data_IF_521149411090
#
_entry.id   IF_521149411090
#
_cell.length_a   1.000
_cell.length_b   1.000
_cell.length_c   1.000
_cell.angle_alpha   90.00
_cell.angle_beta   90.00
_cell.angle_gamma   90.00
#
_symmetry.space_group_name_H-M   'P 1'
#
loop_
_entity.id
_entity.type
_entity.pdbx_description
1 polymer ?
#
# COMPACT_ATOMS: atom_id res chain seq x y z
N UNK A 1 15.13 -4.65 -8.91
CA UNK A 1 15.47 -3.90 -10.11
C UNK A 1 15.53 -2.40 -9.90
N UNK A 2 14.38 -1.85 -9.45
CA UNK A 2 13.96 -0.65 -9.15
C UNK A 2 14.96 0.27 -8.46
N UNK A 3 15.51 -0.37 -7.14
CA UNK A 3 16.49 0.40 -6.25
C UNK A 3 17.73 0.51 -7.05
N UNK A 4 18.01 -1.03 -7.70
CA UNK A 4 19.73 -0.39 -8.15
C UNK A 4 19.71 0.35 -9.23
N UNK A 5 18.53 0.41 -9.84
CA UNK A 5 18.42 1.59 -11.29
C UNK A 5 18.53 2.96 -10.58
N UNK A 6 17.56 3.36 -9.58
CA UNK A 6 17.79 4.21 -9.06
C UNK A 6 19.06 5.01 -8.69
N UNK A 7 19.80 3.93 -7.58
CA UNK A 7 21.02 4.09 -7.30
C UNK A 7 21.98 4.60 -8.43
N UNK A 8 22.66 3.76 -9.42
CA UNK A 8 22.46 3.42 -10.38
C UNK A 8 23.03 5.11 -11.56
N UNK A 9 21.42 5.23 -11.64
CA UNK A 9 21.35 6.82 -12.05
C UNK A 9 22.10 7.75 -11.34
N UNK A 10 21.54 8.01 -9.87
CA UNK A 10 22.14 8.90 -9.02
C UNK A 10 23.44 8.80 -9.01
N UNK A 11 23.99 7.89 -8.75
CA UNK A 11 25.65 7.46 -8.74
C UNK A 11 26.46 7.72 -9.83
N UNK A 12 25.73 7.87 -10.97
CA UNK A 12 26.36 8.82 -11.97
C UNK A 12 26.34 10.11 -12.48
N UNK A 13 25.17 10.68 -11.58
CA UNK A 13 25.12 11.93 -11.47
C UNK A 13 26.18 12.82 -11.49
N UNK A 14 26.20 13.97 -11.87
CA UNK A 14 27.35 15.40 -11.77
C UNK A 14 27.23 15.68 -9.86
N UNK A 15 25.68 15.54 -9.53
CA UNK A 15 25.62 15.97 -8.51
C UNK A 15 25.64 14.81 -6.83
N UNK A 16 26.30 13.71 -7.35
CA UNK A 16 26.79 12.53 -6.39
C UNK A 16 27.00 12.88 -4.93
N UNK A 17 28.28 14.14 -5.08
CA UNK A 17 28.54 14.56 -3.87
C UNK A 17 27.93 15.82 -2.98
N UNK A 18 27.04 15.84 -3.49
CA UNK A 18 25.87 16.67 -2.61
C UNK A 18 24.40 16.31 -2.57
N UNK A 19 24.39 14.90 -2.69
CA UNK A 19 23.21 14.07 -2.57
C UNK A 19 22.79 13.03 -1.16
N UNK A 20 21.72 12.94 -0.56
CA UNK A 20 21.67 12.15 0.64
C UNK A 20 20.27 10.71 -0.42
N UNK A 21 20.96 9.96 -0.84
CA UNK A 21 19.60 9.15 -0.77
C UNK A 21 19.11 8.60 0.50
N UNK A 22 17.76 8.49 0.58
CA UNK A 22 16.76 7.91 1.61
C UNK A 22 16.19 6.83 1.07
N UNK A 23 15.94 6.06 2.11
CA UNK A 23 15.30 4.80 1.39
C UNK A 23 14.63 4.63 2.73
N UNK A 24 13.39 4.80 2.96
CA UNK A 24 12.48 4.59 3.76
C UNK A 24 11.29 3.53 3.29
N UNK A 25 10.64 2.65 4.32
CA UNK A 25 9.73 1.74 4.44
C UNK A 25 8.25 2.50 4.61
N UNK A 26 7.33 1.98 4.26
CA UNK A 26 6.38 2.90 5.14
C UNK A 26 5.64 2.17 6.12
N UNK A 27 5.83 0.63 5.84
CA UNK A 27 5.05 -0.28 6.60
C UNK A 27 6.15 -1.18 7.24
N UNK A 28 5.86 -1.65 7.77
CA UNK A 28 6.83 -2.87 8.32
C UNK A 28 6.41 -4.34 7.50
N UNK A 29 5.12 -4.47 7.12
CA UNK A 29 4.51 -5.76 6.20
C UNK A 29 3.60 -6.85 7.07
N UNK A 30 3.21 -6.40 8.53
CA UNK A 30 2.73 -7.19 9.15
C UNK A 30 3.60 -8.16 9.79
N UNK A 31 5.48 -8.00 9.85
CA UNK A 31 6.29 -9.00 10.21
C UNK A 31 6.38 -9.09 12.04
N UNK A 32 7.02 -10.02 12.84
CA UNK A 32 6.90 -9.33 14.20
C UNK A 32 8.37 -8.68 14.69
N UNK A 33 7.99 -7.78 15.12
CA UNK A 33 9.19 -7.23 15.25
C UNK A 33 9.32 -7.28 16.69
N UNK A 34 10.72 -7.79 17.56
CA UNK A 34 10.78 -7.74 18.86
C UNK A 34 10.94 -6.32 20.15
N UNK A 35 11.07 -5.19 19.14
CA UNK A 35 11.32 -4.17 19.97
C UNK A 35 9.86 -3.36 20.13
N UNK A 36 9.81 -2.95 21.79
CA UNK A 36 8.00 -2.43 21.66
C UNK A 36 8.11 -0.97 21.00
N UNK A 37 6.97 -0.69 20.94
CA UNK A 37 6.81 0.68 20.37
C UNK A 37 6.87 1.71 21.32
N UNK A 38 7.78 2.94 20.96
CA UNK A 38 7.52 3.80 21.80
C UNK A 38 6.23 4.46 21.68
N UNK A 39 6.02 5.16 23.28
CA UNK A 39 4.88 5.78 23.23
C UNK A 39 5.04 6.98 24.91
N UNK A 40 6.28 7.04 24.90
CA UNK A 40 6.84 7.63 26.29
C UNK A 40 6.98 9.19 25.49
N UNK A 41 6.34 9.80 25.84
CA UNK A 41 6.46 11.72 25.60
C UNK A 41 6.46 11.54 23.40
N UNK A 42 5.85 10.98 22.91
CA UNK A 42 5.35 10.69 21.39
C UNK A 42 4.52 11.89 21.76
N UNK A 43 4.67 13.11 20.79
CA UNK A 43 3.46 13.98 21.15
C UNK A 43 2.40 13.22 19.84
N UNK A 44 0.94 13.94 19.82
CA UNK A 44 0.20 13.72 19.54
C UNK A 44 0.30 14.37 17.66
N UNK A 45 -0.70 14.19 16.84
CA UNK A 45 -0.04 14.93 15.76
C UNK A 45 -1.79 16.10 15.85
N UNK A 46 -1.12 17.00 16.43
CA UNK A 46 -2.03 18.22 16.43
C UNK A 46 -3.34 17.78 17.35
N UNK A 47 -2.88 17.63 18.41
CA UNK A 47 -4.28 16.62 19.24
C UNK A 47 -5.52 16.05 18.65
N UNK A 48 -5.11 15.60 17.75
CA UNK A 48 -6.32 14.85 16.49
C UNK A 48 -6.74 13.59 17.48
N UNK A 49 -7.99 13.12 17.58
CA UNK A 49 -7.75 11.95 18.50
C UNK A 49 -9.15 11.00 17.00
N UNK A 50 -9.06 9.81 16.66
CA UNK A 50 -9.72 9.31 16.19
C UNK A 50 -11.65 9.21 16.52
N UNK A 51 -11.87 8.73 15.72
CA UNK A 51 -13.62 8.46 15.94
C UNK A 51 -13.83 7.69 17.00
N UNK A 52 -14.88 7.50 17.51
CA UNK A 52 -15.25 6.40 18.26
C UNK A 52 -15.67 5.13 17.48
N UNK A 53 -15.66 3.60 17.84
CA UNK A 53 -15.07 3.40 19.39
C UNK A 53 -13.80 3.10 19.38
N UNK A 54 -13.15 4.12 18.76
CA UNK A 54 -11.24 3.99 19.13
C UNK A 54 -10.81 4.99 19.98
N UNK A 55 -11.47 5.64 20.08
CA UNK A 55 -10.89 6.82 20.55
C UNK A 55 -9.15 7.47 20.57
N UNK A 56 -8.52 7.16 19.53
CA UNK A 56 -6.90 6.30 19.02
C UNK A 56 -6.53 7.94 19.45
N UNK A 57 -5.22 8.08 20.27
CA UNK A 57 -5.16 9.59 20.26
C UNK A 57 -3.67 10.15 19.43
N UNK A 58 -2.97 8.93 18.90
CA UNK A 58 -1.99 8.92 18.38
C UNK A 58 -0.66 9.50 19.06
N UNK A 59 -0.76 9.08 20.45
CA UNK A 59 0.18 10.09 21.03
C UNK A 59 1.50 8.44 21.67
N UNK A 60 1.81 7.82 20.43
CA UNK A 60 2.78 6.60 20.33
C UNK A 60 3.31 6.62 18.79
N UNK A 61 4.31 5.76 18.59
CA UNK A 61 4.79 5.18 17.26
C UNK A 61 4.10 3.77 16.81
N UNK A 62 4.11 3.34 15.45
CA UNK A 62 4.04 1.92 15.25
C UNK A 62 5.22 1.52 14.78
N UNK A 63 4.82 0.06 14.17
CA UNK A 63 6.21 -0.68 14.43
C UNK A 63 6.94 -0.29 13.49
N UNK A 64 8.51 -1.14 13.80
CA UNK A 64 9.57 0.03 13.24
C UNK A 64 9.45 -0.80 11.66
N UNK A 65 10.20 -0.01 11.12
CA UNK A 65 10.28 -0.10 9.67
C UNK A 65 11.66 0.23 9.26
N UNK A 66 12.63 -0.74 8.47
CA UNK A 66 13.73 -0.21 7.93
C UNK A 66 13.73 0.82 7.15
N UNK A 67 15.00 1.73 7.47
CA UNK A 67 15.32 2.53 6.85
C UNK A 67 17.11 2.85 6.13
N UNK A 68 16.90 2.96 5.22
CA UNK A 68 18.41 3.04 4.24
C UNK A 68 18.79 4.08 3.74
N UNK A 69 20.09 4.58 4.24
CA UNK A 69 20.67 6.08 3.75
C UNK A 69 21.94 5.90 3.22
N UNK A 70 22.03 6.56 2.00
CA UNK A 70 22.94 6.47 1.05
C UNK A 70 23.99 7.67 0.69
N UNK A 71 24.81 7.73 1.31
CA UNK A 71 25.61 9.31 0.42
C UNK A 71 27.28 8.73 0.41
N UNK A 72 28.05 9.32 -0.18
CA UNK A 72 29.74 9.27 0.11
C UNK A 72 29.80 10.11 1.15
N UNK A 73 29.12 10.63 1.79
CA UNK A 73 29.45 11.37 3.12
C UNK A 73 29.58 10.27 4.21
N UNK A 74 29.03 9.40 4.07
CA UNK A 74 28.28 8.23 5.20
C UNK A 74 29.79 7.33 5.01
N UNK A 75 30.23 6.79 6.16
CA UNK A 75 30.98 5.70 6.70
C UNK A 75 30.41 4.44 6.54
N UNK A 76 31.80 3.37 5.74
CA UNK A 76 30.70 2.33 5.38
C UNK A 76 30.63 1.42 6.59
N UNK A 77 29.15 0.67 6.65
CA UNK A 77 28.65 0.01 7.87
C UNK A 77 28.38 0.83 8.42
N UNK A 78 28.35 2.14 8.53
CA UNK A 78 27.07 2.99 9.64
C UNK A 78 25.99 2.18 9.94
N UNK A 79 25.89 2.08 11.23
CA UNK A 79 24.50 1.35 12.21
C UNK A 79 24.05 2.60 12.50
N UNK A 80 22.96 3.20 12.99
CA UNK A 80 22.74 3.97 13.93
C UNK A 80 21.40 3.67 14.50
N UNK A 81 21.42 3.95 16.16
CA UNK A 81 20.09 3.05 16.79
C UNK A 81 19.35 4.35 17.12
N UNK A 82 19.50 5.44 17.45
CA UNK A 82 18.44 6.25 17.81
C UNK A 82 19.40 7.73 17.19
N UNK A 83 18.54 8.41 17.37
CA UNK A 83 18.69 9.88 17.34
C UNK A 83 19.63 10.98 18.26
N UNK A 84 19.87 11.73 18.36
CA UNK A 84 20.58 13.15 19.12
C UNK A 84 19.00 14.16 18.84
N UNK A 85 18.25 13.68 19.19
CA UNK A 85 16.94 14.39 19.35
C UNK A 85 16.61 16.05 20.16
N UNK A 86 15.73 16.95 19.52
CA UNK A 86 15.50 17.66 20.32
C UNK A 86 15.02 17.39 22.04
N UNK A 87 14.70 16.26 21.90
CA UNK A 87 14.19 16.06 23.47
C UNK A 87 14.65 14.29 23.64
N UNK A 88 14.86 14.15 25.19
CA UNK A 88 15.34 12.85 25.39
C UNK A 88 14.52 11.73 25.02
N UNK A 89 13.66 11.83 24.70
CA UNK A 89 12.93 11.06 24.09
C UNK A 89 12.40 10.72 22.31
N UNK A 90 12.68 11.95 21.67
CA UNK A 90 12.99 11.69 20.38
C UNK A 90 13.12 10.52 19.82
N UNK A 91 12.68 9.88 18.92
CA UNK A 91 13.19 8.86 17.76
C UNK A 91 12.94 9.34 16.66
N UNK A 92 13.53 8.35 15.84
CA UNK A 92 13.69 7.92 14.38
C UNK A 92 12.21 7.48 14.12
N UNK A 93 11.63 8.59 13.00
CA UNK A 93 10.20 7.86 12.65
C UNK A 93 10.47 9.18 11.21
N UNK A 94 8.96 8.79 10.26
CA UNK A 94 8.46 9.48 9.03
C UNK A 94 9.05 10.82 9.09
N UNK A 95 8.36 11.60 10.12
CA UNK A 95 8.33 13.31 10.26
C UNK A 95 10.18 13.23 10.64
N UNK A 96 10.86 12.48 10.94
CA UNK A 96 12.16 12.81 10.87
C UNK A 96 12.89 12.87 9.60
N UNK A 97 12.50 12.86 8.22
CA UNK A 97 12.30 13.06 6.93
C UNK A 97 12.28 14.64 6.79
N UNK A 98 11.02 15.39 7.78
CA UNK A 98 10.50 16.87 7.50
C UNK A 98 11.60 17.40 8.52
N UNK A 99 11.56 17.01 9.48
CA UNK A 99 12.57 17.67 10.89
C UNK A 99 14.13 17.96 9.71
N UNK A 100 14.72 17.63 9.05
CA UNK A 100 15.57 17.55 8.48
C UNK A 100 15.85 18.25 7.39
N UNK A 101 14.61 18.30 6.42
CA UNK A 101 14.37 19.32 5.54
C UNK A 101 14.48 20.47 5.85
N UNK A 102 13.50 21.01 7.03
CA UNK A 102 13.17 21.84 8.17
C UNK A 102 14.98 22.60 8.21
N UNK A 103 15.57 21.70 8.73
CA UNK A 103 16.99 22.08 9.09
C UNK A 103 18.03 21.99 8.06
N UNK A 104 18.09 21.54 7.02
CA UNK A 104 18.97 21.92 5.47
C UNK A 104 18.49 23.04 5.57
N UNK A 105 17.40 23.36 5.00
CA UNK A 105 17.14 25.10 4.33
C UNK A 105 16.43 25.46 5.16
N UNK A 106 16.80 25.44 6.80
CA UNK A 106 16.88 26.35 7.92
C UNK A 106 15.30 26.64 7.68
N UNK A 107 14.17 26.68 7.15
CA UNK A 107 12.55 26.41 7.49
C UNK A 107 12.53 26.79 8.88
N UNK A 108 11.17 28.27 9.21
CA UNK A 108 11.32 28.84 10.38
C UNK A 108 10.43 27.86 10.71
N UNK A 109 9.29 27.56 10.63
CA UNK A 109 8.98 26.55 11.36
C UNK A 109 8.54 24.94 10.91
N UNK A 110 7.92 24.63 12.26
CA UNK A 110 7.58 22.78 11.89
C UNK A 110 6.20 22.57 11.01
N UNK A 111 5.56 21.59 10.61
CA UNK A 111 4.50 21.35 10.20
C UNK A 111 3.48 21.30 11.30
N UNK A 112 4.31 20.40 12.52
CA UNK A 112 3.15 19.99 13.47
C UNK A 112 4.14 19.46 14.92
N UNK A 113 3.82 19.13 16.01
CA UNK A 113 4.32 18.77 17.19
C UNK A 113 5.12 18.15 16.92
N UNK A 114 5.03 16.75 15.46
CA UNK A 114 5.75 15.34 15.41
C UNK A 114 6.68 15.96 14.87
N UNK A 115 6.97 16.39 14.06
CA UNK A 115 8.45 17.05 13.13
C UNK A 115 9.36 17.95 14.30
N UNK A 116 8.52 18.60 14.64
CA UNK A 116 8.91 19.79 15.97
C UNK A 116 9.70 18.34 17.09
N UNK A 117 9.32 17.35 17.49
CA UNK A 117 9.86 16.55 18.56
C UNK A 117 10.72 15.25 17.78
N UNK A 118 10.71 15.16 16.66
CA UNK A 118 10.79 14.05 15.69
C UNK A 118 13.22 14.12 15.87
N UNK A 119 13.76 13.37 15.81
CA UNK A 119 15.31 13.43 15.82
C UNK A 119 15.67 13.55 14.48
N UNK A 120 16.46 14.26 13.89
CA UNK A 120 17.29 14.45 13.17
C UNK A 120 18.57 13.75 12.62
N UNK A 121 18.97 13.06 11.46
CA UNK A 121 20.06 12.62 11.06
C UNK A 121 21.25 13.21 10.38
N UNK A 122 21.31 14.18 10.83
CA UNK A 122 22.88 15.45 10.15
C UNK A 122 23.73 14.33 11.26
N UNK A 123 23.93 13.71 11.91
CA UNK A 123 24.92 12.43 12.46
C UNK A 123 25.58 11.18 11.94
N UNK A 124 24.64 10.95 10.97
CA UNK A 124 24.71 9.82 9.53
C UNK A 124 25.74 10.48 8.92
N UNK A 125 25.94 11.49 8.40
CA UNK A 125 26.85 12.52 7.59
C UNK A 125 28.07 12.21 8.51
N UNK A 126 28.77 11.35 8.70
CA UNK A 126 29.95 11.62 9.47
C UNK A 126 31.61 11.17 9.30
N UNK A 127 31.63 11.60 7.53
CA UNK A 127 32.56 12.09 7.19
C UNK A 127 32.51 13.46 6.97
N UNK A 128 34.19 14.03 6.63
CA UNK A 128 34.77 15.16 6.84
C UNK A 128 35.17 15.29 4.91
N UNK A 129 35.08 14.44 4.12
CA UNK A 129 35.59 13.98 2.86
C UNK A 129 34.87 12.98 2.22
N UNK A 130 34.05 12.93 1.44
CA UNK A 130 33.13 12.11 0.16
C UNK A 130 34.01 11.08 0.03
N UNK A 131 33.68 9.78 0.27
CA UNK A 131 34.56 8.77 -0.50
C UNK A 131 34.72 8.54 -1.92
N UNK A 132 35.63 8.00 -2.51
CA UNK A 132 35.76 7.23 -3.48
C UNK A 132 35.60 6.14 -4.06
N UNK A 133 35.54 5.39 -2.86
CA UNK A 133 35.05 3.71 -3.29
C UNK A 133 33.66 3.32 -3.53
N UNK A 134 32.95 4.77 -3.56
CA UNK A 134 31.69 3.91 -3.37
C UNK A 134 30.98 3.52 -4.63
N UNK A 135 30.48 2.27 -4.70
CA UNK A 135 30.44 1.47 -6.35
C UNK A 135 29.75 2.04 -7.17
N UNK A 136 30.10 1.81 -8.14
CA UNK A 136 29.74 2.56 -9.47
C UNK A 136 27.99 1.85 -10.13
N UNK A 137 28.41 0.31 -10.08
CA UNK A 137 26.92 -0.26 -10.22
C UNK A 137 26.92 -1.59 -8.91
N UNK A 138 26.12 -1.15 -8.31
CA UNK A 138 25.23 -2.72 -7.62
C UNK A 138 25.19 -4.14 -8.41
N UNK A 139 25.35 -5.33 -7.57
CA UNK A 139 24.95 -6.69 -7.60
C UNK A 139 23.58 -6.67 -8.67
N UNK A 140 23.46 -7.68 -9.79
CA UNK A 140 22.01 -8.09 -9.97
C UNK A 140 21.63 -8.09 -8.51
N UNK A 141 19.77 -8.29 -9.09
CA UNK A 141 18.85 -9.28 -8.08
C UNK A 141 18.64 -10.26 -8.73
N UNK A 142 18.71 -11.11 -7.19
CA UNK A 142 18.60 -12.21 -7.80
C UNK A 142 16.85 -12.36 -8.25
N UNK A 143 16.24 -13.36 -9.50
CA UNK A 143 15.19 -13.64 -9.45
C UNK A 143 14.42 -14.37 -8.24
N UNK A 144 13.60 -13.35 -7.56
CA UNK A 144 12.52 -14.72 -6.33
C UNK A 144 11.83 -15.86 -6.71
N UNK A 145 11.30 -15.95 -8.35
CA UNK A 145 11.20 -17.23 -8.86
C UNK A 145 12.38 -17.60 -9.33
N UNK A 146 12.83 -18.85 -9.21
CA UNK A 146 13.36 -19.50 -10.48
C UNK A 146 12.72 -19.90 -11.87
N UNK A 147 11.69 -20.27 -11.61
CA UNK A 147 10.49 -21.07 -12.22
C UNK A 147 9.59 -19.35 -12.83
N UNK A 148 9.08 -20.09 -14.27
CA UNK A 148 8.41 -18.81 -14.54
C UNK A 148 6.87 -19.09 -14.71
N UNK A 149 5.58 -18.18 -14.74
CA UNK A 149 4.76 -18.34 -14.98
C UNK A 149 4.13 -19.88 -15.56
N UNK A 150 3.60 -20.34 -14.67
CA UNK A 150 2.59 -21.73 -14.84
C UNK A 150 1.41 -20.91 -14.58
N UNK A 151 0.73 -21.10 -15.99
CA UNK A 151 -0.88 -20.29 -15.62
C UNK A 151 -1.63 -21.70 -15.78
N UNK A 152 -1.26 -22.93 -16.18
CA UNK A 152 -1.97 -24.24 -16.95
C UNK A 152 -1.98 -24.99 -15.05
N UNK A 153 -1.35 -24.69 -14.20
CA UNK A 153 -1.96 -25.35 -12.79
C UNK A 153 -3.08 -25.14 -12.07
N UNK A 154 -3.30 -25.58 -11.42
CA UNK A 154 -4.36 -25.67 -10.13
C UNK A 154 -3.94 -24.26 -9.18
N UNK A 155 -4.93 -23.71 -9.05
CA UNK A 155 -4.77 -22.56 -8.00
C UNK A 155 -4.16 -22.79 -6.98
N UNK A 156 -3.63 -21.97 -6.33
CA UNK A 156 -3.26 -22.42 -4.61
C UNK A 156 -3.90 -21.66 -3.73
N UNK A 157 -4.43 -22.10 -2.29
CA UNK A 157 -5.12 -21.21 -1.45
C UNK A 157 -5.36 -19.85 -1.70
N UNK A 158 -4.43 -19.23 -1.63
CA UNK A 158 -4.41 -17.88 -1.49
C UNK A 158 -4.69 -17.47 -3.08
N UNK A 159 -4.76 -18.01 -3.84
CA UNK A 159 -5.17 -17.66 -5.27
C UNK A 159 -7.10 -17.91 -5.88
N UNK A 160 -7.34 -18.92 -4.61
CA UNK A 160 -8.74 -19.28 -4.57
C UNK A 160 -9.49 -18.46 -3.83
N UNK A 161 -8.55 -17.84 -2.90
CA UNK A 161 -9.25 -16.79 -1.83
C UNK A 161 -10.00 -15.71 -3.06
N UNK A 162 -8.73 -14.96 -3.65
CA UNK A 162 -8.66 -13.83 -4.41
C UNK A 162 -10.02 -14.01 -5.69
N UNK A 163 -10.14 -15.18 -6.09
CA UNK A 163 -11.21 -15.59 -7.20
C UNK A 163 -12.25 -15.70 -6.30
N UNK A 164 -12.66 -15.92 -5.03
CA UNK A 164 -13.70 -15.76 -3.87
C UNK A 164 -14.11 -14.40 -3.78
N UNK A 165 -12.83 -13.27 -3.50
CA UNK A 165 -13.53 -12.10 -3.22
C UNK A 165 -14.28 -11.66 -4.71
N UNK A 166 -13.33 -11.56 -5.71
CA UNK A 166 -13.46 -11.05 -7.13
C UNK A 166 -15.38 -11.94 -7.10
N UNK A 167 -15.72 -12.88 -6.82
CA UNK A 167 -17.00 -13.56 -6.75
C UNK A 167 -17.87 -12.61 -5.92
N UNK A 168 -17.48 -12.34 -4.69
CA UNK A 168 -18.61 -10.80 -3.82
C UNK A 168 -18.68 -9.54 -4.87
N UNK A 169 -17.81 -9.39 -5.54
CA UNK A 169 -17.57 -7.85 -6.44
C UNK A 169 -18.99 -8.52 -7.72
N UNK A 170 -18.52 -9.63 -7.89
CA UNK A 170 -19.84 -10.10 -9.28
C UNK A 170 -20.80 -10.63 -8.57
N UNK A 171 -21.43 -10.37 -7.59
CA UNK A 171 -22.26 -10.97 -6.71
C UNK A 171 -22.62 -12.08 -6.63
N UNK A 172 -21.88 -13.26 -7.85
CA UNK A 172 -21.90 -14.78 -7.44
C UNK A 172 -21.69 -15.31 -6.45
N UNK A 173 -21.07 -14.80 -5.41
CA UNK A 173 -20.79 -15.17 -3.80
C UNK A 173 -22.66 -15.35 -3.21
N UNK A 174 -23.49 -15.22 -4.22
CA UNK A 174 -25.22 -15.64 -3.49
C UNK A 174 -25.29 -17.14 -4.49
N UNK A 175 -24.98 -17.58 -5.74
CA UNK A 175 -24.87 -18.52 -6.07
C UNK A 175 -24.14 -19.84 -5.36
N UNK A 176 -25.29 -20.97 -5.79
CA UNK A 176 -24.87 -22.05 -5.15
C UNK A 176 -24.22 -23.30 -5.62
N UNK A 177 -23.36 -22.69 -6.48
CA UNK A 177 -21.45 -22.93 -6.96
C UNK A 177 -20.30 -21.88 -5.78
N UNK A 178 -21.26 -20.82 -5.53
CA UNK A 178 -19.68 -20.51 -4.71
C UNK A 178 -19.86 -21.60 -2.67
N UNK A 179 -18.67 -21.13 -2.16
CA UNK A 179 -17.08 -20.44 -2.58
C UNK A 179 -16.36 -21.93 -3.29
N UNK A 180 -16.56 -22.96 -3.38
CA UNK A 180 -16.09 -24.33 -3.67
C UNK A 180 -16.03 -25.14 -5.18
N UNK A 181 -17.37 -24.86 -5.64
CA UNK A 181 -17.67 -25.38 -7.01
C UNK A 181 -17.24 -24.52 -7.91
N UNK A 182 -17.34 -23.36 -7.19
CA UNK A 182 -17.16 -21.88 -8.62
C UNK A 182 -15.32 -22.25 -8.82
N UNK A 183 -14.31 -22.60 -7.55
CA UNK A 183 -13.00 -22.52 -7.80
C UNK A 183 -12.65 -23.91 -8.33
N UNK A 184 -13.66 -24.80 -8.49
CA UNK A 184 -13.41 -26.29 -8.67
C UNK A 184 -12.56 -26.47 -10.01
N UNK A 185 -11.36 -27.07 -9.85
CA UNK A 185 -11.00 -27.48 -11.62
C UNK A 185 -10.55 -26.17 -11.84
N UNK A 186 -10.41 -25.34 -11.43
CA UNK A 186 -10.10 -23.84 -12.11
C UNK A 186 -8.21 -23.58 -12.22
N UNK A 187 -7.88 -23.22 -13.68
CA UNK A 187 -6.38 -23.15 -13.57
C UNK A 187 -5.93 -21.73 -13.27
N UNK A 188 -4.78 -21.47 -13.36
CA UNK A 188 -4.48 -19.71 -12.95
C UNK A 188 -4.70 -19.00 -14.00
N UNK A 189 -5.00 -19.72 -15.11
CA UNK A 189 -5.43 -18.16 -16.42
C UNK A 189 -6.46 -18.04 -16.59
N UNK A 190 -7.73 -19.20 -16.00
CA UNK A 190 -9.12 -19.22 -15.69
C UNK A 190 -9.53 -18.00 -14.64
N UNK A 191 -8.65 -18.28 -13.41
CA UNK A 191 -8.84 -17.08 -12.49
C UNK A 191 -8.61 -15.74 -12.92
N UNK A 192 -7.35 -15.72 -13.50
CA UNK A 192 -6.87 -14.27 -14.18
C UNK A 192 -7.84 -13.62 -14.72
N UNK A 193 -9.07 -14.29 -15.54
CA UNK A 193 -9.37 -14.11 -16.41
C UNK A 193 -11.20 -13.31 -15.96
N UNK A 194 -11.30 -14.59 -14.70
CA UNK A 194 -12.71 -14.42 -13.91
C UNK A 194 -12.55 -13.18 -13.18
N UNK A 195 -11.29 -12.26 -12.47
CA UNK A 195 -11.06 -11.79 -11.64
C UNK A 195 -10.94 -10.50 -12.23
N UNK A 196 -10.18 -10.46 -13.31
CA UNK A 196 -10.18 -8.97 -14.18
C UNK A 196 -12.03 -8.99 -14.56
N UNK A 197 -12.95 -9.93 -15.53
CA UNK A 197 -14.34 -9.48 -15.84
C UNK A 197 -14.70 -8.89 -14.46
N UNK A 198 -14.68 -9.56 -13.33
CA UNK A 198 -15.27 -9.23 -12.09
C UNK A 198 -15.33 -7.71 -11.77
N UNK A 199 -13.66 -7.20 -11.53
CA UNK A 199 -13.16 -6.36 -11.13
C UNK A 199 -13.65 -4.99 -12.18
N UNK A 200 -13.61 -5.33 -13.57
CA UNK A 200 -14.47 -4.51 -14.85
C UNK A 200 -15.54 -4.29 -14.48
N UNK A 201 -16.43 -5.12 -13.93
CA UNK A 201 -17.74 -5.68 -14.32
C UNK A 201 -18.38 -4.33 -13.10
N UNK A 202 -17.79 -4.27 -11.60
CA UNK A 202 -17.77 -3.77 -10.74
C UNK A 202 -16.97 -2.21 -10.89
N UNK A 203 -16.30 -1.67 -11.78
CA UNK A 203 -16.21 -0.38 -12.26
C UNK A 203 -17.04 0.57 -13.13
N UNK A 204 -17.49 -0.62 -13.77
CA UNK A 204 -18.56 -0.41 -14.64
C UNK A 204 -20.24 0.07 -14.05
N UNK A 205 -20.38 -0.67 -13.19
CA UNK A 205 -21.40 -0.43 -12.32
C UNK A 205 -20.75 1.10 -11.45
N UNK A 206 -20.13 1.32 -10.90
CA UNK A 206 -19.43 2.11 -9.94
C UNK A 206 -19.79 3.24 -10.54
N UNK A 207 -19.43 3.22 -11.85
CA UNK A 207 -19.39 4.62 -12.94
C UNK A 207 -21.50 4.57 -13.52
N UNK A 208 -22.06 3.39 -13.51
CA UNK A 208 -23.39 3.76 -14.37
C UNK A 208 -23.77 4.38 -12.73
N UNK A 209 -23.93 3.94 -11.39
CA UNK A 209 -24.33 4.20 -10.05
C UNK A 209 -24.19 6.11 -10.31
N UNK A 210 -22.76 6.44 -10.56
CA UNK A 210 -22.11 7.87 -10.28
C UNK A 210 -22.84 8.73 -10.89
N UNK A 211 -22.95 8.16 -12.86
CA UNK A 211 -24.17 8.77 -13.67
C UNK A 211 -25.72 9.47 -12.94
N UNK A 212 -25.82 8.13 -12.50
CA UNK A 212 -27.48 8.19 -12.33
C UNK A 212 -28.27 8.89 -10.61
N UNK A 213 -26.75 9.32 -10.36
CA UNK A 213 -26.60 10.18 -9.28
C UNK A 213 -26.37 9.63 -7.30
N UNK A 214 -25.58 8.22 -7.44
CA UNK A 214 -25.15 8.01 -6.30
C UNK A 214 -24.24 8.83 -5.65
N UNK A 215 -24.29 8.85 -4.92
CA UNK A 215 -23.27 9.57 -4.13
C UNK A 215 -21.86 9.27 -3.64
N UNK A 216 -20.73 9.15 -3.31
CA UNK A 216 -19.50 8.67 -3.02
C UNK A 216 -19.45 7.73 -1.56
N UNK A 217 -20.36 7.52 -0.92
CA UNK A 217 -20.80 6.91 -0.23
C UNK A 217 -21.58 5.53 -0.08
N UNK A 218 -22.17 5.77 -1.67
CA UNK A 218 -23.37 4.54 -1.93
C UNK A 218 -22.11 3.15 -2.64
N UNK A 219 -22.83 2.10 -1.18
CA UNK A 219 -22.48 1.21 -1.43
C UNK A 219 -23.05 0.47 -2.33
N UNK A 220 -22.54 -0.64 -3.45
CA UNK A 220 -22.96 -1.35 -4.54
C UNK A 220 -22.78 -2.79 -4.57
N UNK A 221 -23.85 -2.97 -3.75
CA UNK A 221 -24.62 -4.42 -4.04
C UNK A 221 -24.91 -4.76 -5.23
N UNK A 222 -24.18 -5.91 -5.64
CA UNK A 222 -24.32 -6.70 -6.95
C UNK A 222 -25.44 -7.72 -7.01
N UNK A 223 -25.70 -8.33 -6.10
CA UNK A 223 -26.71 -9.63 -5.79
C UNK A 223 -28.10 -8.59 -5.90
N UNK A 224 -28.20 -7.79 -4.93
CA UNK A 224 -29.71 -7.19 -5.10
C UNK A 224 -29.89 -6.88 -6.66
N UNK A 225 -28.58 -6.19 -7.47
CA UNK A 225 -29.03 -5.50 -8.96
C UNK A 225 -29.33 -6.64 -9.70
N UNK A 226 -28.39 -7.70 -9.27
CA UNK A 226 -29.06 -9.05 -10.60
C UNK A 226 -30.76 -9.26 -10.15
N UNK A 227 -30.53 -9.47 -8.84
CA UNK A 227 -32.46 -9.86 -8.68
C UNK A 227 -33.35 -8.77 -9.08
N UNK A 228 -32.73 -7.47 -9.37
CA UNK A 228 -33.70 -6.48 -10.09
C UNK A 228 -33.66 -6.59 -11.40
N UNK A 229 -33.01 -6.93 -12.06
CA UNK A 229 -32.42 -7.25 -13.73
C UNK A 229 -33.35 -8.48 -14.17
N UNK A 230 -33.41 -9.26 -13.45
CA UNK A 230 -34.25 -10.80 -13.59
C UNK A 230 -35.72 -10.31 -13.18
N UNK A 231 -36.14 -9.84 -12.61
CA UNK A 231 -37.62 -9.32 -12.17
C UNK A 231 -38.58 -8.43 -13.23
N UNK A 232 -37.63 -7.52 -13.39
CA UNK A 232 -37.61 -6.71 -15.04
C UNK A 232 -38.11 -7.77 -16.29
N UNK A 233 -37.01 -8.39 -16.25
CA UNK A 233 -36.82 -9.38 -18.00
C UNK A 233 -38.27 -10.56 -17.24
N UNK A 234 -38.44 -10.77 -16.03
CA UNK A 234 -39.85 -11.43 -15.81
C UNK A 234 -41.13 -10.78 -16.28
N UNK A 235 -41.14 -9.87 -15.92
CA UNK A 235 -42.34 -8.59 -15.88
C UNK A 235 -42.54 -8.53 -17.87
N UNK A 236 -41.23 -8.05 -18.60
CA UNK A 236 -42.10 -7.83 -19.80
C UNK A 236 -42.30 -9.22 -20.23
N UNK A 237 -41.78 -10.63 -20.11
CA UNK A 237 -42.04 -11.58 -20.64
C UNK A 237 -43.98 -11.95 -20.29
N UNK A 238 -44.36 -11.33 -19.50
CA UNK A 238 -45.74 -11.95 -18.65
C UNK A 238 -46.21 -10.84 -19.77
N UNK A 239 -46.17 -9.52 -19.83
CA UNK A 239 -46.89 -8.90 -20.86
C UNK A 239 -46.60 -9.31 -22.21
N UNK A 240 -45.82 -9.72 -23.19
CA UNK A 240 -45.61 -10.40 -24.20
C UNK A 240 -46.44 -11.95 -24.35
N UNK A 241 -46.64 -12.15 -23.46
CA UNK A 241 -47.63 -13.70 -22.99
C UNK A 241 -48.88 -12.96 -23.34
N UNK A 242 -49.60 -12.13 -22.67
CA UNK A 242 -50.73 -11.69 -22.76
C UNK A 242 -51.25 -11.23 -24.24
N UNK A 243 -50.34 -10.48 -24.92
CA UNK A 243 -50.80 -10.16 -26.30
C UNK A 243 -50.68 -11.14 -27.29
N UNK A 244 -50.63 -12.19 -26.80
CA UNK A 244 -50.60 -13.31 -27.89
C UNK A 244 -52.05 -14.56 -27.83
N UNK A 245 -53.04 -14.25 -26.87
CA UNK A 245 -53.84 -15.17 -26.54
C UNK A 245 -55.39 -14.75 -26.93
N UNK A 246 -55.41 -13.62 -27.67
CA UNK A 246 -56.41 -13.04 -28.66
C UNK A 246 -56.62 -13.42 -29.91
N UNK A 247 -57.13 -14.28 -30.63
CA UNK A 247 -57.63 -14.67 -31.62
C UNK A 247 -58.36 -15.80 -31.52
#
# INVERSE_FOLDING_TARGET
MFVKQVYETLRASPHWNEMLLIIPYDEHGGFYDHVPTPASGVPSLDDIVSPDPYNFTFDHLGVQVPTIMVSPWIERGTVVHGPKGPYPSSEYEHSSISAMVKKVFTLNEFLTKRDAWAGTFETVINRNTPRTNCPVTLPDTEKLRKEDKDEERALSEFQSELVQLAATLNGDHTKDIFPQKLIENMKVIDAVGYVEDAFKNFCDVCEEAKNNGADDFNIIDFATRLAQKDSHKSFDGKIFSCCICKN
#
